data_IF_813947433473
#
_entry.id   IF_813947433473
#
_cell.length_a   1.000
_cell.length_b   1.000
_cell.length_c   1.000
_cell.angle_alpha   90.00
_cell.angle_beta   90.00
_cell.angle_gamma   90.00
#
_symmetry.space_group_name_H-M   'P 1'
#
loop_
_entity.id
_entity.type
_entity.pdbx_description
1 polymer ?
#
# COMPACT_ATOMS: atom_id res chain seq x y z
N UNK A 1 -26.54 62.07 46.53
CA UNK A 1 -26.20 61.60 45.55
C UNK A 1 -25.22 60.57 45.94
N UNK A 2 -25.36 59.85 47.35
CA UNK A 2 -24.51 58.43 47.59
C UNK A 2 -25.21 57.38 46.83
N UNK A 3 -26.96 57.02 47.10
CA UNK A 3 -27.88 56.41 46.75
C UNK A 3 -27.60 55.85 45.20
N UNK A 4 -27.44 56.62 44.40
CA UNK A 4 -27.67 56.57 42.67
C UNK A 4 -25.96 55.71 42.31
N UNK A 5 -25.08 55.67 42.96
CA UNK A 5 -24.21 55.41 42.62
C UNK A 5 -23.84 53.95 42.64
N UNK A 6 -24.59 53.28 44.06
CA UNK A 6 -24.80 52.09 44.61
C UNK A 6 -25.67 51.72 43.47
N UNK A 7 -26.67 51.77 43.28
CA UNK A 7 -27.59 51.14 42.29
C UNK A 7 -26.70 50.89 41.32
N UNK A 8 -26.14 52.05 40.35
CA UNK A 8 -25.24 51.74 39.11
C UNK A 8 -24.32 50.57 38.83
N UNK A 9 -23.42 50.39 40.21
CA UNK A 9 -22.93 49.23 40.40
C UNK A 9 -23.30 48.08 40.71
N UNK A 10 -24.14 47.88 41.15
CA UNK A 10 -24.97 46.75 41.14
C UNK A 10 -25.38 46.30 39.85
N UNK A 11 -25.98 47.47 38.99
CA UNK A 11 -26.51 47.10 37.44
C UNK A 11 -25.51 46.50 36.99
N UNK A 12 -24.63 47.56 36.91
CA UNK A 12 -22.96 46.95 36.27
C UNK A 12 -22.66 45.56 36.39
N UNK A 13 -22.41 45.41 37.70
CA UNK A 13 -21.97 43.77 38.46
C UNK A 13 -23.25 42.45 37.66
N UNK A 14 -24.38 42.93 38.05
CA UNK A 14 -25.41 42.09 37.12
C UNK A 14 -25.23 41.66 35.26
N UNK A 15 -24.93 43.03 34.52
CA UNK A 15 -24.38 42.74 33.55
C UNK A 15 -23.76 42.14 32.98
N UNK A 16 -22.30 42.18 33.96
CA UNK A 16 -21.34 41.68 33.54
C UNK A 16 -21.26 39.98 33.78
N UNK A 17 -22.07 39.66 34.90
CA UNK A 17 -21.97 38.25 35.66
C UNK A 17 -22.77 37.52 34.23
N UNK A 18 -24.02 38.33 33.51
CA UNK A 18 -24.38 37.55 32.48
C UNK A 18 -24.08 37.71 31.67
N UNK A 19 -23.21 38.32 30.76
CA UNK A 19 -22.71 38.01 29.96
C UNK A 19 -21.19 37.19 29.86
N UNK A 20 -20.84 37.05 31.27
CA UNK A 20 -20.02 35.73 31.27
C UNK A 20 -20.49 34.62 31.25
N UNK A 21 -22.01 34.54 32.25
CA UNK A 21 -22.76 32.82 32.31
C UNK A 21 -22.66 33.07 30.55
N UNK A 22 -23.44 33.87 29.49
CA UNK A 22 -23.34 33.27 27.94
C UNK A 22 -22.35 33.19 27.36
N UNK A 23 -21.29 34.08 27.45
CA UNK A 23 -20.07 33.16 27.04
C UNK A 23 -19.53 31.51 27.64
N UNK A 24 -19.38 31.35 28.82
CA UNK A 24 -19.31 30.27 28.92
C UNK A 24 -20.07 29.14 28.77
N UNK A 25 -21.91 29.54 28.79
CA UNK A 25 -22.54 28.61 27.70
C UNK A 25 -22.34 28.15 26.03
N UNK A 26 -22.00 29.77 25.63
CA UNK A 26 -21.30 29.42 24.16
C UNK A 26 -20.40 28.74 23.96
N UNK A 27 -19.54 28.84 24.88
CA UNK A 27 -17.89 28.26 24.61
C UNK A 27 -18.34 26.36 25.34
N UNK A 28 -19.21 26.55 25.82
CA UNK A 28 -19.45 24.70 26.27
C UNK A 28 -20.16 24.05 25.21
N UNK A 29 -21.01 25.06 24.39
CA UNK A 29 -22.36 24.20 23.15
C UNK A 29 -21.00 24.19 22.00
N UNK A 30 -19.90 25.83 22.01
CA UNK A 30 -19.37 25.40 20.66
C UNK A 30 -18.45 24.24 20.81
N UNK A 31 -17.96 23.58 22.07
CA UNK A 31 -17.22 22.60 22.34
C UNK A 31 -17.82 21.13 22.22
N UNK A 32 -19.05 21.41 22.76
CA UNK A 32 -20.16 20.32 22.32
C UNK A 32 -20.00 19.64 20.76
N UNK A 33 -20.40 21.11 20.20
CA UNK A 33 -20.62 20.87 18.53
C UNK A 33 -19.51 20.48 17.96
N UNK A 34 -18.32 20.95 18.20
CA UNK A 34 -16.95 20.22 17.91
C UNK A 34 -16.46 18.87 18.10
N UNK A 35 -16.87 18.48 18.90
CA UNK A 35 -16.68 17.30 19.37
C UNK A 35 -17.77 16.59 18.84
N UNK A 36 -18.73 16.74 18.68
CA UNK A 36 -20.20 15.81 17.96
C UNK A 36 -19.43 15.92 16.39
N UNK A 37 -18.97 16.59 15.90
CA UNK A 37 -18.70 16.88 14.51
C UNK A 37 -17.50 15.95 14.41
N UNK A 38 -16.57 16.06 15.26
CA UNK A 38 -15.62 15.28 14.91
C UNK A 38 -15.73 13.49 15.36
N UNK A 39 -16.60 13.82 16.18
CA UNK A 39 -16.97 12.11 16.55
C UNK A 39 -18.04 11.33 15.00
N UNK A 40 -18.94 12.35 14.51
CA UNK A 40 -19.64 12.29 13.86
C UNK A 40 -18.45 11.58 12.17
N UNK A 41 -17.66 12.34 12.23
CA UNK A 41 -16.49 12.74 10.99
C UNK A 41 -15.75 11.45 11.17
N UNK A 42 -15.26 10.79 12.41
CA UNK A 42 -14.54 9.67 12.83
C UNK A 42 -15.42 8.30 12.25
N UNK A 43 -16.88 8.67 12.92
CA UNK A 43 -17.92 6.91 12.63
C UNK A 43 -18.30 7.12 10.92
N UNK A 44 -18.21 8.40 10.11
CA UNK A 44 -18.56 8.05 8.88
C UNK A 44 -17.21 7.63 7.76
N UNK A 45 -15.75 7.62 8.73
CA UNK A 45 -14.26 7.60 8.33
C UNK A 45 -14.55 5.68 8.45
N UNK A 46 -15.01 5.27 9.63
CA UNK A 46 -15.02 3.53 10.22
C UNK A 46 -16.13 3.25 9.16
N UNK A 47 -17.00 3.76 8.50
CA UNK A 47 -18.64 3.22 7.71
C UNK A 47 -17.61 3.24 6.98
N UNK A 48 -16.83 4.08 5.82
CA UNK A 48 -15.98 3.88 5.13
C UNK A 48 -14.96 3.05 4.84
N UNK A 49 -14.46 2.79 6.12
CA UNK A 49 -13.32 1.14 5.91
C UNK A 49 -14.17 0.22 5.87
N UNK A 50 -15.50 -0.34 6.67
CA UNK A 50 -15.67 -1.20 6.86
C UNK A 50 -16.40 -1.90 5.90
N UNK A 51 -16.94 -0.60 5.43
CA UNK A 51 -17.61 -0.86 3.09
C UNK A 51 -16.81 -1.21 2.41
N UNK A 52 -15.40 -0.56 2.29
CA UNK A 52 -14.59 -1.04 1.47
C UNK A 52 -13.81 -2.33 1.35
N UNK A 53 -13.33 -2.62 2.61
CA UNK A 53 -13.25 -4.18 3.28
C UNK A 53 -14.16 -4.74 3.07
N UNK A 54 -15.55 -5.06 2.81
CA UNK A 54 -16.54 -5.48 2.44
C UNK A 54 -16.92 -5.73 1.03
N UNK A 55 -16.71 -4.64 0.48
CA UNK A 55 -16.56 -4.43 -1.10
C UNK A 55 -15.65 -5.34 -1.36
N UNK A 56 -14.30 -5.55 -1.10
CA UNK A 56 -12.71 -6.32 -1.03
C UNK A 56 -13.35 -7.35 -1.18
N UNK A 57 -13.72 -7.84 0.01
CA UNK A 57 -13.90 -9.39 0.05
C UNK A 57 -14.94 -9.98 -0.45
N UNK A 58 -16.14 -9.51 -1.05
CA UNK A 58 -17.28 -9.41 -1.82
C UNK A 58 -16.67 -9.73 -3.41
N UNK A 59 -15.29 -8.85 -4.03
CA UNK A 59 -14.93 -9.22 -5.19
C UNK A 59 -14.18 -10.23 -5.08
N UNK A 60 -13.41 -10.42 -4.18
CA UNK A 60 -12.41 -12.10 -4.16
C UNK A 60 -13.29 -13.01 -4.32
N UNK A 61 -14.33 -13.20 -3.44
CA UNK A 61 -15.30 -14.04 -3.25
C UNK A 61 -15.99 -14.10 -5.00
N UNK A 62 -16.73 -13.35 -5.62
CA UNK A 62 -16.52 -13.48 -6.86
C UNK A 62 -15.88 -13.88 -7.78
N UNK A 63 -14.50 -12.86 -7.58
CA UNK A 63 -13.47 -13.76 -8.36
C UNK A 63 -13.02 -15.20 -8.15
N UNK A 64 -13.53 -15.44 -7.29
CA UNK A 64 -12.91 -17.49 -7.05
C UNK A 64 -13.98 -17.77 -7.65
N UNK A 65 -15.66 -17.69 -7.54
CA UNK A 65 -16.70 -17.73 -8.19
C UNK A 65 -16.35 -18.15 -9.74
N UNK A 66 -15.72 -16.87 -10.41
CA UNK A 66 -15.74 -16.64 -11.47
C UNK A 66 -14.96 -17.72 -12.46
N UNK A 67 -13.91 -17.88 -11.27
CA UNK A 67 -12.49 -18.78 -12.03
C UNK A 67 -13.18 -20.31 -12.56
N UNK A 68 -13.89 -20.21 -12.07
CA UNK A 68 -14.63 -22.24 -12.80
C UNK A 68 -15.19 -21.37 -13.92
N UNK A 69 -15.69 -20.60 -14.10
CA UNK A 69 -16.71 -20.30 -15.75
C UNK A 69 -15.51 -19.69 -16.73
N UNK A 70 -14.31 -20.22 -16.63
CA UNK A 70 -13.25 -19.04 -17.61
C UNK A 70 -13.97 -19.40 -19.14
N UNK A 71 -13.64 -18.01 -20.01
CA UNK A 71 -13.20 -17.98 -20.84
C UNK A 71 -12.31 -16.25 -21.40
N UNK A 72 -11.60 -16.31 -20.40
CA UNK A 72 -10.21 -15.22 -20.63
C UNK A 72 -10.04 -15.57 -21.61
N UNK A 73 -9.81 -14.33 -22.82
CA UNK A 73 -9.22 -14.66 -23.92
C UNK A 73 -7.10 -14.78 -23.11
N UNK A 74 -6.35 -15.63 -23.06
CA UNK A 74 -5.01 -15.66 -22.89
C UNK A 74 -4.47 -14.20 -23.53
N UNK A 75 -4.79 -13.93 -24.51
CA UNK A 75 -4.24 -12.83 -24.94
C UNK A 75 -4.28 -11.92 -24.00
N UNK A 76 -5.10 -11.18 -23.23
CA UNK A 76 -5.90 -10.21 -22.45
C UNK A 76 -5.10 -10.01 -21.32
N UNK A 77 -4.70 -11.76 -20.70
CA UNK A 77 -3.89 -11.91 -19.64
C UNK A 77 -2.26 -11.50 -19.83
N UNK A 78 -1.68 -11.80 -21.16
CA UNK A 78 -0.26 -11.49 -21.92
C UNK A 78 -0.10 -9.95 -22.17
N UNK A 79 -1.18 -9.22 -22.08
CA UNK A 79 -1.30 -7.77 -21.72
C UNK A 79 -1.03 -7.35 -20.73
N UNK A 80 -1.98 -7.79 -19.72
CA UNK A 80 -2.13 -7.39 -18.39
C UNK A 80 -0.67 -7.46 -18.04
N UNK A 81 -0.31 -8.68 -18.32
CA UNK A 81 1.08 -9.33 -17.53
C UNK A 81 2.11 -8.45 -18.23
N UNK A 82 2.72 -8.44 -19.34
CA UNK A 82 3.39 -7.26 -19.99
C UNK A 82 3.12 -5.66 -19.01
N UNK A 83 1.95 -5.12 -18.92
CA UNK A 83 1.84 -4.01 -18.05
C UNK A 83 2.22 -4.02 -16.63
N UNK A 84 2.23 -5.11 -16.07
CA UNK A 84 2.91 -5.64 -14.51
C UNK A 84 4.06 -5.73 -14.94
N UNK A 85 4.89 -6.64 -15.53
CA UNK A 85 6.17 -7.20 -15.31
C UNK A 85 6.79 -5.72 -16.15
N UNK A 86 7.21 -5.50 -17.40
CA UNK A 86 7.68 -5.07 -18.25
C UNK A 86 7.61 -3.75 -17.79
N UNK A 87 6.76 -3.64 -17.77
CA UNK A 87 6.40 -1.73 -17.75
C UNK A 87 6.79 -1.37 -16.19
N UNK A 88 6.71 -1.94 -15.45
CA UNK A 88 7.62 -1.71 -13.68
C UNK A 88 8.79 -2.09 -13.68
N UNK A 89 9.36 -2.50 -14.10
CA UNK A 89 10.83 -2.91 -13.98
C UNK A 89 11.82 -1.82 -13.92
N UNK A 90 11.76 -0.95 -14.99
CA UNK A 90 12.64 0.02 -14.49
C UNK A 90 12.99 0.86 -13.57
N UNK A 91 11.22 1.11 -13.18
CA UNK A 91 11.26 1.67 -11.40
C UNK A 91 11.73 1.15 -9.95
N UNK A 92 11.19 -0.51 -10.34
CA UNK A 92 11.31 -0.97 -9.12
C UNK A 92 12.82 -1.72 -9.33
N UNK A 93 13.49 -1.56 -9.94
CA UNK A 93 14.81 -1.91 -10.00
C UNK A 93 15.34 -0.51 -9.59
N UNK A 94 15.19 0.25 -9.76
CA UNK A 94 16.01 1.36 -9.35
C UNK A 94 15.41 2.03 -8.19
N UNK A 95 14.24 1.43 -7.09
CA UNK A 95 13.74 1.76 -5.92
C UNK A 95 14.48 0.55 -4.89
N UNK A 96 14.63 -0.74 -5.31
CA UNK A 96 14.80 -1.80 -4.75
C UNK A 96 16.46 -1.81 -4.88
N UNK A 97 17.04 -1.22 -6.19
CA UNK A 97 18.43 -1.34 -6.25
C UNK A 97 19.13 -0.31 -5.36
N UNK A 98 18.51 0.97 -5.07
CA UNK A 98 18.81 2.00 -4.37
C UNK A 98 19.17 2.06 -3.06
N UNK A 99 17.91 1.14 -2.31
CA UNK A 99 18.01 0.81 -0.89
C UNK A 99 18.57 -0.33 -0.42
N UNK A 100 19.24 -1.30 -1.27
CA UNK A 100 19.81 -2.21 -1.28
C UNK A 100 21.01 -1.82 -1.18
N UNK A 101 21.86 -0.62 -2.06
CA UNK A 101 23.34 0.14 -2.15
C UNK A 101 23.16 0.39 -0.69
N UNK A 102 22.11 1.61 -0.06
CA UNK A 102 22.38 2.17 1.28
C UNK A 102 22.25 1.04 2.26
N UNK A 103 21.32 0.13 2.43
CA UNK A 103 21.83 -0.90 3.46
C UNK A 103 22.88 -1.46 2.93
N UNK A 104 23.17 -1.81 2.53
CA UNK A 104 24.67 -2.74 2.30
C UNK A 104 25.94 -2.11 2.60
N UNK A 105 25.96 0.02 3.01
CA UNK A 105 26.90 0.31 3.16
C UNK A 105 26.86 0.33 4.25
N UNK A 106 25.78 0.81 5.10
CA UNK A 106 25.25 0.37 6.03
C UNK A 106 25.96 -0.86 7.22
N UNK A 107 25.39 -1.87 6.62
CA UNK A 107 25.89 -3.01 7.24
C UNK A 107 27.36 -3.18 7.19
N UNK A 108 27.65 -3.78 6.03
CA UNK A 108 29.06 -3.11 5.37
C UNK A 108 30.16 -2.55 6.39
N UNK A 109 29.62 -1.16 6.65
CA UNK A 109 30.12 -0.48 7.55
C UNK A 109 30.47 -0.80 9.22
N UNK A 110 29.37 -1.24 9.56
CA UNK A 110 29.36 -1.66 10.98
C UNK A 110 30.06 -3.24 10.90
N UNK A 111 30.21 -4.01 9.95
CA UNK A 111 30.42 -5.34 10.40
C UNK A 111 31.39 -6.00 10.33
N UNK A 112 32.15 -4.61 8.85
CA UNK A 112 33.49 -4.74 8.91
C UNK A 112 34.38 -3.78 10.57
N UNK A 113 33.95 -3.18 11.03
CA UNK A 113 34.24 -2.69 12.28
C UNK A 113 34.33 -3.22 13.12
N UNK A 114 33.43 -4.31 13.33
CA UNK A 114 33.49 -5.35 14.26
C UNK A 114 34.39 -6.85 14.09
N UNK A 115 35.27 -6.82 12.64
CA UNK A 115 35.74 -8.05 12.48
C UNK A 115 34.62 -8.90 11.80
N UNK A 116 33.61 -9.18 11.45
CA UNK A 116 32.27 -10.09 11.27
C UNK A 116 32.05 -9.59 9.66
N UNK A 117 33.06 -9.01 8.75
CA UNK A 117 32.81 -8.29 7.40
C UNK A 117 32.54 -9.72 6.38
N UNK A 118 33.13 -11.05 6.63
CA UNK A 118 32.58 -11.89 6.34
C UNK A 118 31.09 -12.82 5.89
N UNK A 119 30.58 -12.00 6.62
CA UNK A 119 28.95 -11.82 7.20
C UNK A 119 27.68 -10.85 6.11
N UNK A 120 28.40 -9.71 5.97
CA UNK A 120 27.95 -8.89 5.41
C UNK A 120 26.76 -9.40 3.83
N UNK A 121 27.68 -10.26 3.22
CA UNK A 121 26.44 -10.67 1.46
C UNK A 121 25.56 -11.72 2.75
N UNK A 122 25.33 -12.59 3.37
CA UNK A 122 24.34 -13.57 4.15
C UNK A 122 23.85 -12.60 4.86
N UNK A 123 23.82 -11.11 5.33
CA UNK A 123 22.54 -10.66 5.93
C UNK A 123 22.05 -9.62 4.87
N UNK A 124 22.73 -8.84 4.00
CA UNK A 124 22.11 -8.22 2.72
C UNK A 124 21.48 -9.37 1.77
N UNK A 125 21.39 -10.62 1.55
CA UNK A 125 21.14 -11.22 0.90
C UNK A 125 19.32 -11.60 1.63
N UNK A 126 20.17 -12.24 3.12
CA UNK A 126 18.74 -12.52 3.46
C UNK A 126 17.45 -11.31 3.91
N UNK A 127 18.21 -10.41 4.06
CA UNK A 127 17.48 -9.14 4.41
C UNK A 127 16.23 -8.49 3.03
N UNK A 128 16.87 -8.46 1.58
CA UNK A 128 16.69 -8.41 0.61
C UNK A 128 15.85 -9.44 -0.05
N UNK A 129 15.85 -11.04 0.16
CA UNK A 129 14.98 -12.12 -0.31
C UNK A 129 14.03 -12.24 0.72
N UNK A 130 14.07 -11.77 2.14
CA UNK A 130 12.99 -11.67 2.91
C UNK A 130 11.98 -11.05 3.19
N UNK A 131 12.72 -9.66 3.47
CA UNK A 131 11.80 -8.19 3.76
C UNK A 131 11.65 -7.28 2.51
N UNK A 132 13.17 -6.48 2.43
CA UNK A 132 12.92 -4.91 1.49
C UNK A 132 13.26 -5.33 0.38
N UNK A 133 13.16 -6.50 -0.16
CA UNK A 133 13.06 -6.72 -2.09
C UNK A 133 11.66 -6.73 -2.11
N UNK A 134 11.03 -7.63 -1.71
CA UNK A 134 9.31 -7.43 -1.54
C UNK A 134 8.49 -6.68 -1.44
N UNK A 135 9.00 -5.83 -0.24
CA UNK A 135 8.24 -4.88 0.74
C UNK A 135 8.31 -3.75 -0.42
N UNK A 136 9.43 -3.29 -0.84
CA UNK A 136 9.92 -2.29 -1.74
C UNK A 136 9.36 -2.50 -3.44
N UNK A 137 9.18 -3.55 -3.69
CA UNK A 137 9.51 -4.24 -4.92
C UNK A 137 7.12 -3.72 -4.91
N UNK A 138 6.63 -4.12 -3.65
CA UNK A 138 5.43 -4.01 -3.64
C UNK A 138 5.15 -2.56 -3.42
N UNK A 139 5.76 -1.75 -2.83
CA UNK A 139 5.09 0.19 -3.11
C UNK A 139 5.65 0.47 -4.50
N UNK A 140 6.22 -0.12 -5.14
CA UNK A 140 6.56 0.89 -6.34
C UNK A 140 5.61 0.16 -7.43
N UNK A 141 5.28 -0.69 -7.52
CA UNK A 141 4.08 -1.67 -7.76
C UNK A 141 2.58 -0.99 -7.66
N UNK A 142 2.06 -0.54 -7.06
CA UNK A 142 0.71 -0.25 -5.67
C UNK A 142 1.25 1.38 -6.41
N UNK A 143 2.58 2.21 -6.42
CA UNK A 143 2.39 3.31 -6.91
C UNK A 143 2.50 3.51 -8.12
N UNK A 144 2.61 2.85 -9.27
CA UNK A 144 2.83 2.89 -10.60
C UNK A 144 1.27 2.10 -11.12
N UNK A 145 1.40 0.19 -10.78
CA UNK A 145 0.30 0.07 -11.43
C UNK A 145 -0.83 -0.07 -10.65
N UNK A 146 -0.78 0.01 -9.12
CA UNK A 146 -2.00 -0.04 -8.36
C UNK A 146 -3.08 1.54 -8.73
N UNK A 147 -2.29 2.30 -8.85
CA UNK A 147 -2.89 3.30 -8.72
C UNK A 147 -3.82 3.35 -10.88
N UNK A 148 -2.38 3.21 -11.43
CA UNK A 148 -3.23 3.49 -13.39
C UNK A 148 -3.97 1.99 -12.96
N UNK A 149 -4.72 1.27 -12.28
CA UNK A 149 -5.65 0.27 -12.93
C UNK A 149 -6.77 0.43 -12.11
N UNK A 150 -6.74 1.38 -11.10
CA UNK A 150 -7.89 1.72 -9.91
C UNK A 150 -8.71 3.73 -11.01
N UNK A 151 -7.46 4.05 -11.73
CA UNK A 151 -7.59 4.95 -12.61
C UNK A 151 -8.48 4.38 -14.00
N UNK A 152 -8.12 3.35 -14.14
CA UNK A 152 -8.31 3.17 -15.67
C UNK A 152 -9.75 2.38 -15.37
N UNK A 153 -9.96 1.60 -14.27
CA UNK A 153 -11.54 1.03 -13.95
C UNK A 153 -12.52 2.42 -13.29
N UNK A 154 -11.90 3.28 -12.49
CA UNK A 154 -12.69 4.38 -11.96
C UNK A 154 -13.17 5.32 -13.48
N UNK A 155 -12.46 5.50 -15.05
CA UNK A 155 -12.79 6.14 -15.61
C UNK A 155 -13.84 5.46 -16.67
N UNK A 156 -13.54 3.93 -16.69
CA UNK A 156 -14.83 3.26 -17.41
C UNK A 156 -15.90 2.89 -16.43
N UNK A 157 -15.83 3.29 -14.96
CA UNK A 157 -16.84 3.28 -14.56
C UNK A 157 -17.98 5.03 -14.33
N UNK A 158 -17.19 6.10 -14.47
CA UNK A 158 -17.79 6.97 -14.84
C UNK A 158 -18.07 7.17 -16.04
N UNK A 159 -17.51 6.77 -16.98
CA UNK A 159 -17.93 7.01 -18.21
C UNK A 159 -18.81 5.88 -18.56
N UNK A 160 -19.75 5.27 -18.09
CA UNK A 160 -20.60 4.12 -17.74
C UNK A 160 -20.27 3.17 -19.13
N UNK A 161 -19.22 3.04 -19.33
CA UNK A 161 -18.67 2.04 -19.88
C UNK A 161 -18.74 0.38 -19.53
N UNK A 162 -18.56 -0.02 -17.97
CA UNK A 162 -19.54 -0.96 -17.25
C UNK A 162 -20.37 -1.11 -17.17
N UNK A 163 -21.50 -0.04 -16.93
CA UNK A 163 -23.20 -0.54 -17.40
C UNK A 163 -23.61 -1.08 -18.92
N UNK A 164 -22.70 -0.20 -20.29
CA UNK A 164 -22.85 -0.88 -21.53
C UNK A 164 -22.43 -2.62 -21.30
N UNK A 165 -21.25 -2.64 -20.98
CA UNK A 165 -21.14 -4.58 -20.69
C UNK A 165 -22.05 -5.07 -20.15
N UNK A 166 -22.30 -4.53 -18.79
CA UNK A 166 -23.68 -5.24 -18.18
C UNK A 166 -24.87 -5.57 -19.21
N UNK A 167 -25.32 -4.64 -19.58
CA UNK A 167 -26.76 -4.80 -20.82
C UNK A 167 -26.13 -5.68 -21.70
N UNK A 168 -25.06 -5.74 -21.99
CA UNK A 168 -25.00 -6.93 -22.74
C UNK A 168 -24.71 -8.30 -22.44
N UNK A 169 -24.95 -7.96 -21.12
CA UNK A 169 -24.83 -9.72 -20.13
C UNK A 169 -23.58 -10.23 -19.80
N UNK A 170 -23.03 -9.45 -20.36
CA UNK A 170 -21.34 -9.93 -19.70
C UNK A 170 -21.16 -9.06 -18.44
N UNK A 171 -20.58 -10.53 -17.64
CA UNK A 171 -20.28 -9.80 -15.85
C UNK A 171 -18.86 -8.64 -15.77
N UNK A 172 -19.14 -7.42 -15.95
CA UNK A 172 -17.74 -7.06 -15.62
C UNK A 172 -16.47 -7.54 -14.77
N UNK A 173 -17.08 -8.15 -13.81
CA UNK A 173 -15.96 -8.92 -13.17
C UNK A 173 -15.11 -9.92 -13.51
N UNK A 174 -15.93 -10.50 -14.58
CA UNK A 174 -15.34 -12.11 -14.67
C UNK A 174 -14.27 -11.34 -16.14
N UNK A 175 -14.61 -10.07 -16.91
CA UNK A 175 -14.55 -9.36 -18.12
C UNK A 175 -13.63 -8.50 -17.62
N UNK A 176 -13.22 -7.87 -17.03
CA UNK A 176 -12.56 -6.56 -16.57
C UNK A 176 -11.57 -7.23 -15.62
N UNK A 177 -11.39 -7.49 -14.18
CA UNK A 177 -11.10 -7.86 -13.03
C UNK A 177 -10.01 -9.51 -13.24
N UNK A 178 -10.81 -10.55 -13.83
CA UNK A 178 -9.92 -11.62 -13.41
C UNK A 178 -8.58 -11.67 -14.23
N UNK A 179 -8.57 -11.31 -15.58
CA UNK A 179 -7.17 -11.01 -16.64
C UNK A 179 -5.78 -10.33 -15.78
N UNK A 180 -6.66 -9.25 -14.76
CA UNK A 180 -6.06 -7.96 -14.08
C UNK A 180 -5.38 -8.89 -13.08
N UNK A 181 -6.29 -9.76 -12.24
CA UNK A 181 -5.89 -10.39 -10.80
C UNK A 181 -4.86 -11.63 -11.02
N UNK A 182 -5.38 -11.91 -12.08
CA UNK A 182 -4.23 -13.09 -12.51
C UNK A 182 -2.95 -12.73 -13.09
N UNK A 183 -2.66 -11.49 -13.95
CA UNK A 183 -1.91 -11.11 -13.96
C UNK A 183 -0.66 -10.72 -13.60
N UNK A 184 -1.28 -9.72 -11.99
CA UNK A 184 -0.85 -9.19 -11.14
C UNK A 184 0.02 -10.33 -10.04
N UNK A 185 -1.10 -11.35 -9.71
CA UNK A 185 -1.07 -12.42 -9.03
C UNK A 185 0.79 -13.03 -9.54
N UNK A 186 1.07 -13.51 -11.31
CA UNK A 186 1.78 -14.30 -11.88
C UNK A 186 3.03 -13.31 -11.84
N UNK A 187 2.65 -12.13 -11.97
CA UNK A 187 3.86 -11.10 -12.13
C UNK A 187 4.38 -10.84 -11.29
N UNK A 188 4.25 -10.54 -10.07
CA UNK A 188 4.29 -10.21 -8.98
C UNK A 188 5.96 -10.95 -8.31
N UNK A 189 5.56 -12.07 -8.36
CA UNK A 189 7.09 -12.96 -7.61
C UNK A 189 8.04 -12.59 -9.01
N UNK A 190 8.05 -12.51 -10.13
CA UNK A 190 9.18 -12.57 -11.41
C UNK A 190 9.90 -10.93 -10.90
N UNK A 191 8.87 -9.80 -10.61
CA UNK A 191 9.18 -8.46 -10.40
C UNK A 191 10.11 -8.68 -9.19
N UNK A 192 9.77 -9.07 -8.19
CA UNK A 192 10.49 -9.51 -7.02
C UNK A 192 11.71 -9.89 -7.04
N UNK A 193 12.02 -11.26 -7.70
CA UNK A 193 12.98 -11.91 -7.65
C UNK A 193 14.11 -11.44 -8.53
N UNK A 194 13.52 -10.46 -9.87
CA UNK A 194 14.78 -9.85 -10.24
C UNK A 194 15.33 -8.72 -9.95
N UNK A 195 14.16 -8.15 -8.77
CA UNK A 195 14.54 -6.83 -8.54
C UNK A 195 15.61 -7.11 -7.07
N UNK A 196 15.40 -8.15 -6.30
CA UNK A 196 15.93 -8.86 -5.22
C UNK A 196 17.38 -8.91 -5.94
N UNK A 197 17.30 -9.84 -6.75
CA UNK A 197 18.80 -10.11 -7.58
C UNK A 197 19.58 -8.98 -7.79
N UNK A 198 18.89 -8.05 -8.61
CA UNK A 198 19.22 -6.79 -8.76
C UNK A 198 19.76 -5.81 -7.61
N UNK A 199 19.07 -6.01 -6.49
CA UNK A 199 19.55 -5.63 -5.28
C UNK A 199 20.59 -5.92 -4.77
N UNK A 200 21.00 -7.21 -4.52
CA UNK A 200 22.18 -7.98 -4.50
C UNK A 200 23.24 -7.85 -4.60
N UNK A 201 23.19 -7.59 -6.20
CA UNK A 201 24.55 -7.30 -7.03
C UNK A 201 24.70 -6.08 -6.92
N UNK A 202 23.88 -4.59 -6.37
CA UNK A 202 23.90 -3.52 -5.89
C UNK A 202 24.93 -3.67 -4.45
N UNK A 203 24.34 -4.25 -3.88
CA UNK A 203 24.80 -4.30 -2.38
C UNK A 203 26.41 -5.01 -2.63
N UNK A 204 26.82 -5.68 -3.45
CA UNK A 204 28.22 -6.24 -3.86
C UNK A 204 28.64 -5.11 -4.10
N UNK A 205 28.45 -4.16 -4.79
CA UNK A 205 29.37 -3.23 -5.25
C UNK A 205 29.48 -2.05 -4.56
N UNK A 206 28.27 -1.72 -3.32
CA UNK A 206 28.32 -1.00 -2.29
C UNK A 206 29.36 -1.05 -0.97
N UNK A 207 29.35 -2.52 -0.88
CA UNK A 207 30.01 -3.00 0.71
C UNK A 207 31.39 -3.13 0.21
N UNK A 208 31.70 -3.50 -1.15
CA UNK A 208 33.42 -3.08 -1.88
C UNK A 208 33.43 -2.01 -1.53
N UNK A 209 32.68 -0.53 -2.10
CA UNK A 209 33.10 0.62 -2.21
C UNK A 209 33.18 1.29 -0.62
N UNK A 210 32.08 0.97 0.02
CA UNK A 210 31.98 1.56 1.45
C UNK A 210 33.28 0.88 2.42
N UNK A 211 33.66 -0.71 2.37
CA UNK A 211 34.67 -1.10 3.41
C UNK A 211 35.52 -1.85 2.98
N UNK A 212 35.82 -1.60 1.59
CA UNK A 212 37.28 -2.67 0.64
C UNK A 212 36.87 -4.05 0.67
N UNK A 213 35.40 -4.41 0.92
CA UNK A 213 34.90 -6.03 1.04
C UNK A 213 35.25 -6.73 -0.31
N UNK A 214 35.87 -7.63 -0.41
CA UNK A 214 36.47 -8.61 -1.64
C UNK A 214 34.73 -9.46 -2.48
N UNK A 215 34.70 -9.02 -3.86
CA UNK A 215 33.34 -9.40 -4.29
C UNK A 215 33.38 -11.20 -4.16
N UNK A 216 34.43 -11.52 -3.45
CA UNK A 216 34.29 -13.01 -3.47
C UNK A 216 34.01 -13.53 -2.56
N UNK A 217 34.66 -12.73 -1.48
CA UNK A 217 33.78 -12.72 0.10
C UNK A 217 32.50 -12.56 0.38
N UNK A 218 31.79 -11.89 -0.53
CA UNK A 218 31.04 -11.05 -0.30
C UNK A 218 29.88 -12.32 -0.78
N UNK A 219 30.26 -13.14 -2.07
CA UNK A 219 29.22 -13.63 -2.73
C UNK A 219 29.21 -15.26 -2.15
N UNK A 220 30.53 -15.68 -1.80
CA UNK A 220 30.81 -16.58 -0.47
C UNK A 220 29.73 -16.34 0.72
N UNK A 221 29.73 -15.96 1.36
CA UNK A 221 28.77 -15.66 2.18
C UNK A 221 26.90 -15.29 1.69
N UNK A 222 27.09 -14.92 0.75
CA UNK A 222 25.14 -15.02 -0.26
C UNK A 222 24.74 -16.55 -0.06
N UNK A 223 25.77 -17.35 -1.01
CA UNK A 223 25.71 -18.25 -0.77
C UNK A 223 25.32 -19.62 0.43
N UNK A 224 26.41 -19.15 1.80
CA UNK A 224 25.72 -19.49 3.04
C UNK A 224 24.56 -19.21 3.24
N UNK A 225 24.22 -18.09 2.95
CA UNK A 225 23.21 -17.56 4.04
C UNK A 225 21.53 -17.63 3.20
N UNK A 226 21.43 -18.00 2.06
CA UNK A 226 20.34 -18.26 1.62
C UNK A 226 19.92 -19.70 1.42
N UNK A 227 19.08 -19.82 1.79
CA UNK A 227 17.92 -21.14 2.13
C UNK A 227 16.65 -21.51 0.92
N UNK A 228 16.21 -22.52 0.19
CA UNK A 228 15.42 -22.57 -0.68
C UNK A 228 14.14 -22.44 0.39
N UNK A 229 14.26 -22.47 1.27
CA UNK A 229 13.05 -22.33 2.76
C UNK A 229 12.31 -20.57 2.40
N UNK A 230 13.52 -19.20 2.40
CA UNK A 230 13.59 -18.38 2.44
C UNK A 230 12.61 -17.33 0.68
N UNK A 231 13.20 -18.05 -0.28
CA UNK A 231 12.92 -18.34 -1.68
C UNK A 231 11.72 -18.28 -1.66
N UNK A 232 10.97 -19.75 -1.27
CA UNK A 232 9.69 -20.23 -1.22
C UNK A 232 8.54 -19.37 -0.44
N UNK A 233 8.95 -19.04 0.75
CA UNK A 233 7.93 -17.84 1.08
C UNK A 233 8.36 -16.13 0.52
N UNK A 234 9.25 -16.04 -0.27
CA UNK A 234 9.46 -14.83 -0.68
C UNK A 234 8.63 -14.89 -1.82
N UNK A 235 8.36 -16.22 -2.76
CA UNK A 235 7.38 -16.61 -3.93
C UNK A 235 5.67 -16.56 -3.37
N UNK A 236 5.57 -16.83 -2.21
CA UNK A 236 4.44 -16.99 -1.62
C UNK A 236 3.87 -15.78 -1.04
N UNK A 237 4.96 -14.97 -0.51
CA UNK A 237 4.37 -13.52 -0.08
C UNK A 237 4.25 -12.43 -1.01
N UNK A 238 5.25 -12.19 -2.42
CA UNK A 238 5.08 -12.13 -3.56
C UNK A 238 3.57 -12.25 -4.36
N UNK A 239 3.33 -13.79 -4.30
CA UNK A 239 2.13 -13.77 -4.83
C UNK A 239 0.57 -13.35 -4.12
N UNK A 240 0.65 -13.36 -3.01
CA UNK A 240 -0.32 -12.53 -2.29
C UNK A 240 -0.16 -11.36 -2.00
N UNK A 241 1.18 -10.00 -2.36
CA UNK A 241 0.71 -9.09 -2.42
C UNK A 241 0.45 -8.47 -3.65
N UNK A 242 0.75 -9.46 -4.85
CA UNK A 242 0.43 -9.36 -6.40
C UNK A 242 -1.51 -9.41 -6.23
N UNK A 243 -2.20 -10.47 -5.64
CA UNK A 243 -3.03 -10.80 -5.79
C UNK A 243 -4.09 -9.25 -5.04
N UNK A 244 -3.76 -9.01 -3.75
CA UNK A 244 -3.90 -8.24 -2.86
C UNK A 244 -3.88 -6.82 -3.40
N UNK A 245 -2.94 -6.37 -3.80
CA UNK A 245 -2.69 -5.32 -4.89
C UNK A 245 -3.88 -4.85 -5.80
N UNK A 246 -4.28 -5.72 -6.63
CA UNK A 246 -4.89 -5.78 -7.88
C UNK A 246 -6.25 -5.67 -7.38
N UNK A 247 -6.40 -6.62 -6.21
CA UNK A 247 -8.61 -6.82 -5.76
C UNK A 247 -8.31 -5.54 -5.25
N UNK A 248 -7.78 -5.13 -4.58
CA UNK A 248 -8.10 -3.65 -3.85
C UNK A 248 -8.41 -2.18 -4.79
N UNK A 249 -6.76 -2.36 -5.35
CA UNK A 249 -7.00 -1.55 -7.09
C UNK A 249 -8.28 -1.24 -7.84
N UNK A 250 -8.84 -2.59 -8.21
CA UNK A 250 -9.60 -2.78 -9.26
C UNK A 250 -11.30 -2.91 -8.00
N UNK A 251 -11.08 -2.61 -6.89
CA UNK A 251 -12.45 -2.51 -5.97
C UNK A 251 -12.51 -1.22 -5.87
N UNK A 252 -11.30 -0.21 -5.36
CA UNK A 252 -11.57 0.87 -5.14
C UNK A 252 -11.96 1.58 -6.52
N UNK A 253 -11.63 1.15 -7.67
CA UNK A 253 -11.86 1.31 -9.16
C UNK A 253 -13.74 1.83 -8.90
N UNK A 254 -14.24 0.29 -8.99
CA UNK A 254 -15.41 0.51 -9.42
C UNK A 254 -16.34 1.24 -7.98
N UNK A 255 -15.84 2.00 -6.99
CA UNK A 255 -16.43 2.80 -6.50
C UNK A 255 -16.39 4.01 -6.91
N UNK A 256 -15.86 4.22 -7.94
CA UNK A 256 -15.68 5.91 -8.08
C UNK A 256 -16.89 6.60 -8.68
N UNK A 257 -17.69 7.66 -8.40
CA UNK A 257 -18.27 8.26 -8.60
C UNK A 257 -17.89 10.02 -9.09
N UNK A 258 -18.87 10.84 -9.19
CA UNK A 258 -18.60 11.65 -9.09
C UNK A 258 -17.71 12.57 -10.55
N UNK A 259 -17.50 11.76 -11.69
CA UNK A 259 -16.71 12.43 -12.60
C UNK A 259 -15.43 12.51 -12.02
N UNK A 260 -14.68 13.16 -12.94
CA UNK A 260 -12.82 13.10 -12.78
C UNK A 260 -12.37 13.16 -11.27
N UNK A 261 -13.64 13.85 -10.58
CA UNK A 261 -12.88 14.37 -9.37
C UNK A 261 -13.00 12.95 -8.46
N UNK A 262 -14.13 11.86 -8.76
CA UNK A 262 -14.30 10.88 -8.36
C UNK A 262 -12.79 9.56 -8.52
N UNK A 263 -12.57 9.60 -9.68
CA UNK A 263 -11.30 8.78 -10.42
C UNK A 263 -10.12 9.20 -9.55
N UNK A 264 -9.84 10.37 -9.45
CA UNK A 264 -8.50 11.32 -8.45
C UNK A 264 -8.65 10.51 -6.62
N UNK A 265 -9.73 10.38 -6.10
CA UNK A 265 -10.25 9.75 -5.17
C UNK A 265 -10.24 8.44 -5.20
N UNK A 266 -10.78 7.46 -6.12
CA UNK A 266 -10.35 6.29 -6.00
C UNK A 266 -9.30 5.68 -5.71
N UNK A 267 -8.39 6.62 -6.78
CA UNK A 267 -7.17 6.32 -7.48
C UNK A 267 -6.04 5.99 -5.76
N UNK A 268 -6.21 7.56 -5.31
CA UNK A 268 -5.64 7.59 -3.48
C UNK A 268 -6.48 7.12 -2.84
N UNK A 269 -7.39 6.07 -2.52
CA UNK A 269 -7.93 5.63 -1.86
C UNK A 269 -7.20 3.97 -2.06
N UNK A 270 -7.44 3.63 -3.47
CA UNK A 270 -6.60 2.64 -3.69
C UNK A 270 -5.36 2.14 -3.31
N UNK A 271 -4.20 3.09 -3.24
CA UNK A 271 -2.53 3.68 -3.07
C UNK A 271 -3.01 3.27 -1.71
N UNK A 272 -3.39 4.04 -0.98
CA UNK A 272 -3.54 3.94 0.58
C UNK A 272 -3.87 2.62 1.40
N UNK A 273 -4.77 1.94 0.52
CA UNK A 273 -5.37 0.56 1.12
C UNK A 273 -5.04 -0.46 0.79
N UNK A 274 -4.00 -0.49 -0.40
CA UNK A 274 -2.53 -1.57 -1.18
C UNK A 274 -1.56 -1.13 0.17
N UNK A 275 -0.96 0.03 0.26
CA UNK A 275 0.21 0.44 1.20
C UNK A 275 -0.30 -0.34 2.65
N UNK A 276 -1.08 0.07 3.15
CA UNK A 276 -1.40 -1.12 4.61
C UNK A 276 -1.63 -1.93 4.46
N UNK A 277 -2.69 -2.51 3.73
CA UNK A 277 -2.63 -4.04 3.13
C UNK A 277 -1.13 -4.94 3.60
N UNK A 278 -0.40 -4.31 2.33
CA UNK A 278 0.96 -5.07 2.16
C UNK A 278 1.53 -5.05 3.25
N UNK A 279 1.52 -3.96 4.32
CA UNK A 279 2.20 -4.22 5.08
C UNK A 279 1.56 -4.92 6.33
N UNK A 280 0.53 -5.11 6.09
CA UNK A 280 -0.29 -6.13 7.62
C UNK A 280 -0.10 -6.77 6.77
N UNK A 281 0.06 -7.99 5.96
CA UNK A 281 0.17 -8.87 5.24
C UNK A 281 1.93 -9.40 5.45
N UNK A 282 2.68 -8.65 5.33
CA UNK A 282 4.17 -8.37 5.20
C UNK A 282 4.49 -9.22 6.47
N UNK A 283 3.82 -8.15 7.53
CA UNK A 283 3.61 -8.74 9.17
C UNK A 283 3.65 -10.07 9.48
N UNK A 284 2.46 -10.65 9.02
CA UNK A 284 1.37 -12.16 9.41
C UNK A 284 2.58 -12.95 8.33
N UNK A 285 3.06 -12.52 7.36
CA UNK A 285 4.14 -13.56 6.74
C UNK A 285 5.24 -13.55 7.82
N UNK A 286 5.94 -12.90 8.12
CA UNK A 286 7.10 -12.73 8.87
C UNK A 286 6.60 -13.49 9.68
N UNK A 287 5.76 -13.56 10.68
CA UNK A 287 5.48 -14.01 12.22
C UNK A 287 5.29 -15.97 11.68
N UNK A 288 4.67 -15.69 10.49
CA UNK A 288 3.92 -17.60 10.76
C UNK A 288 5.20 -17.62 10.16
N UNK A 289 6.19 -17.69 9.34
CA UNK A 289 7.33 -18.22 8.90
C UNK A 289 8.72 -18.02 9.15
N UNK A 290 8.92 -17.05 10.04
CA UNK A 290 10.17 -16.80 10.48
C UNK A 290 9.94 -16.42 12.13
N UNK A 291 8.90 -16.82 12.87
CA UNK A 291 8.91 -16.54 14.21
C UNK A 291 8.03 -17.76 14.62
#
# INVERSE_FOLDING_TARGET
TQGVSSAASDVYKRQVKYNTRQCYFMKIYYKATYTYKIYRMFLSELEGFVTTLGNIALLGLEFFKGLKTFPTTYKSIMEQASRFGVSSLPITLSIVGMTSVIIAMQIAGEMVKQGAGNYVGMLVSILMVREEGVIMAGFAIISMIGSSLASEIATMKVTEQIDAIRVLRVNPVYYLFTPRVIAGTLMMPVVVIVSSLFGILGGAVASNLASGLTYKAYFDSVWFGLNMHDLNVCILKSLAFGFVITLISCSCGMEARDGAKGVGIATTKAVVWSFVAIVILDLIFAAMFFY
#
